data_IF_961298494667
#
_entry.id   IF_961298494667
#
_cell.length_a   1.000
_cell.length_b   1.000
_cell.length_c   1.000
_cell.angle_alpha   90.00
_cell.angle_beta   90.00
_cell.angle_gamma   90.00
#
_symmetry.space_group_name_H-M   'P 1'
#
loop_
_entity.id
_entity.type
_entity.pdbx_description
1 polymer ?
#
# COMPACT_ATOMS: atom_id res chain seq x y z
N UNK A 1 5.36 -9.48 -7.93
CA UNK A 1 6.14 -8.08 -7.88
C UNK A 1 5.53 -7.46 -6.13
N UNK A 2 6.76 -7.03 -5.54
CA UNK A 2 6.31 -5.90 -4.46
C UNK A 2 6.57 -4.44 -4.67
N UNK A 3 5.00 -4.00 -4.18
CA UNK A 3 5.48 -2.45 -4.49
C UNK A 3 5.12 -1.64 -2.90
N UNK A 4 6.14 -0.75 -2.45
CA UNK A 4 5.63 0.19 -1.48
C UNK A 4 4.96 1.51 -1.81
N UNK A 5 4.38 1.97 -1.23
CA UNK A 5 3.27 3.08 -1.30
C UNK A 5 3.79 3.59 -0.42
N UNK A 6 3.77 5.32 -0.49
CA UNK A 6 3.46 5.85 0.66
C UNK A 6 2.31 6.67 0.42
N UNK A 7 1.81 7.21 1.26
CA UNK A 7 0.59 8.23 1.16
C UNK A 7 1.12 10.01 1.88
N UNK A 8 1.14 10.39 1.38
CA UNK A 8 2.17 11.83 1.99
C UNK A 8 0.73 12.64 1.78
N UNK A 9 0.15 13.03 3.58
CA UNK A 9 -1.34 14.13 3.27
C UNK A 9 -0.82 15.65 2.94
N UNK A 10 -1.40 15.97 2.42
CA UNK A 10 -1.31 17.18 1.58
C UNK A 10 -2.48 18.34 1.87
N UNK A 11 -3.64 17.71 3.23
CA UNK A 11 -4.85 18.62 3.24
C UNK A 11 -4.63 18.45 5.34
N UNK A 12 -5.84 19.24 5.31
CA UNK A 12 -5.93 19.65 6.80
C UNK A 12 -6.97 18.08 7.46
N UNK A 13 -6.19 17.84 8.50
CA UNK A 13 -6.41 16.62 9.44
C UNK A 13 -8.06 17.00 9.20
N UNK A 14 -8.57 17.42 9.64
CA UNK A 14 -10.17 17.40 9.44
C UNK A 14 -10.61 16.69 8.22
N UNK A 15 -9.76 17.06 7.04
CA UNK A 15 -10.84 16.51 5.94
C UNK A 15 -9.98 14.79 5.99
N UNK A 16 -8.99 14.57 6.21
CA UNK A 16 -8.04 12.94 6.24
C UNK A 16 -8.94 12.46 7.22
N UNK A 17 -9.21 12.67 9.07
CA UNK A 17 -10.11 12.00 9.28
C UNK A 17 -11.81 11.96 9.00
N UNK A 18 -12.51 12.99 8.28
CA UNK A 18 -13.94 12.25 7.71
C UNK A 18 -13.46 11.32 6.44
N UNK A 19 -12.67 11.14 6.01
CA UNK A 19 -12.54 9.89 5.18
C UNK A 19 -11.60 8.97 5.67
N UNK A 20 -11.19 8.60 6.75
CA UNK A 20 -10.20 7.74 7.27
C UNK A 20 -11.31 6.26 7.47
N UNK A 21 -12.25 6.21 7.92
CA UNK A 21 -13.12 5.08 7.95
C UNK A 21 -13.23 4.36 6.47
N UNK A 22 -13.67 5.12 5.91
CA UNK A 22 -13.28 4.65 4.34
C UNK A 22 -12.20 3.93 3.86
N UNK A 23 -11.23 4.81 4.35
CA UNK A 23 -10.14 4.43 3.56
C UNK A 23 -9.43 3.06 4.62
N UNK A 24 -9.89 2.76 6.10
CA UNK A 24 -9.60 1.71 6.43
C UNK A 24 -10.72 0.39 5.56
N UNK A 25 -11.89 0.79 5.42
CA UNK A 25 -12.63 0.05 4.48
C UNK A 25 -11.91 -0.81 3.10
N UNK A 26 -10.96 0.39 2.64
CA UNK A 26 -10.26 0.28 0.96
C UNK A 26 -8.99 -0.83 1.52
N UNK A 27 -8.86 -0.71 2.82
CA UNK A 27 -7.25 -1.49 3.09
C UNK A 27 -7.80 -2.77 3.81
N UNK A 28 -8.82 -2.90 4.35
CA UNK A 28 -9.74 -4.14 4.24
C UNK A 28 -10.11 -5.12 3.11
N UNK A 29 -10.39 -4.10 2.07
CA UNK A 29 -10.32 -5.00 1.11
C UNK A 29 -9.56 -5.47 0.17
N UNK A 30 -8.55 -4.89 0.48
CA UNK A 30 -7.03 -4.58 -0.29
C UNK A 30 -6.59 -5.91 0.47
N UNK A 31 -6.58 -6.26 1.51
CA UNK A 31 -6.03 -7.71 2.60
C UNK A 31 -7.29 -8.62 2.62
N UNK A 32 -8.31 -8.83 1.65
CA UNK A 32 -9.70 -10.18 1.80
C UNK A 32 -8.86 -10.41 0.34
N UNK A 33 -8.66 -9.52 -1.00
CA UNK A 33 -8.29 -9.63 -2.69
C UNK A 33 -6.57 -10.33 -2.20
N UNK A 34 -6.11 -10.53 -1.21
CA UNK A 34 -4.61 -10.39 -1.14
C UNK A 34 -3.76 -9.61 -1.51
N UNK A 35 -4.01 -8.38 -2.38
CA UNK A 35 -3.30 -7.46 -2.71
C UNK A 35 -2.16 -6.67 -1.45
N UNK A 36 -2.58 -6.39 -0.36
CA UNK A 36 -1.84 -5.98 0.31
C UNK A 36 -1.14 -7.15 1.54
N UNK A 37 0.13 -7.23 1.84
CA UNK A 37 0.60 -7.56 2.78
C UNK A 37 0.32 -6.96 4.00
N UNK A 38 1.25 -5.72 4.26
CA UNK A 38 0.46 -4.89 5.84
C UNK A 38 0.25 -2.98 5.16
N UNK A 39 -0.30 -2.57 5.74
CA UNK A 39 -0.43 -1.29 6.06
C UNK A 39 0.09 -0.93 7.30
N UNK A 40 -0.06 0.43 7.29
CA UNK A 40 0.65 1.47 9.00
C UNK A 40 0.63 2.90 8.78
N UNK A 41 0.87 3.74 9.37
CA UNK A 41 1.06 4.80 9.79
C UNK A 41 2.73 5.54 9.29
N UNK A 42 2.82 6.21 8.78
CA UNK A 42 4.21 6.74 8.66
C UNK A 42 4.71 7.30 10.76
N UNK A 43 5.95 6.77 11.06
CA UNK A 43 6.18 7.23 11.93
C UNK A 43 6.54 9.10 12.79
N UNK A 44 6.74 9.63 11.04
CA UNK A 44 6.90 11.03 11.77
C UNK A 44 4.99 11.48 11.48
N UNK A 45 4.46 10.55 11.35
CA UNK A 45 2.68 10.99 11.44
C UNK A 45 2.19 11.83 9.89
N UNK A 46 2.90 11.81 8.65
CA UNK A 46 2.65 12.34 7.83
C UNK A 46 2.19 11.75 6.63
N UNK A 47 1.57 10.55 7.22
CA UNK A 47 1.30 9.90 6.23
C UNK A 47 0.83 8.46 6.66
N UNK A 48 0.97 7.54 5.57
CA UNK A 48 0.94 5.84 5.92
C UNK A 48 1.78 5.26 4.94
N UNK A 49 2.27 4.17 5.42
CA UNK A 49 2.96 3.33 4.17
C UNK A 49 2.15 2.04 4.14
N UNK A 50 2.18 1.36 2.40
CA UNK A 50 1.59 0.31 2.26
C UNK A 50 2.21 -0.86 1.14
N UNK A 51 2.49 -1.73 2.09
CA UNK A 51 3.16 -2.91 0.84
C UNK A 51 1.91 -4.20 0.70
N UNK A 52 2.34 -3.68 -1.08
CA UNK A 52 1.71 -4.51 -2.06
C UNK A 52 2.17 -5.82 -2.55
N UNK A 53 1.41 -6.78 -2.71
CA UNK A 53 1.88 -7.80 -3.88
C UNK A 53 0.96 -7.73 -5.06
N UNK A 54 1.46 -7.70 -6.18
CA UNK A 54 0.76 -7.75 -7.45
C UNK A 54 1.84 -8.12 -8.33
N UNK A 55 1.35 -8.43 -10.15
CA UNK A 55 2.14 -8.81 -10.86
C UNK A 55 2.71 -7.84 -11.29
N UNK A 56 2.12 -6.43 -11.30
CA UNK A 56 2.90 -4.79 -12.06
C UNK A 56 1.91 -4.21 -11.41
N UNK A 57 2.66 -2.84 -11.74
CA UNK A 57 2.91 -1.60 -10.97
C UNK A 57 0.97 -0.73 -11.57
N UNK A 58 0.43 -1.28 -12.70
CA UNK A 58 -0.36 -0.10 -13.19
C UNK A 58 -1.98 -1.26 -12.19
N UNK A 59 -1.82 -2.49 -11.89
CA UNK A 59 -2.55 -3.21 -11.03
C UNK A 59 -2.35 -2.22 -9.27
N UNK A 60 -1.93 -1.98 -9.67
CA UNK A 60 -1.62 -1.17 -8.04
C UNK A 60 -2.12 0.39 -7.75
N UNK A 61 -1.66 0.82 -8.86
CA UNK A 61 -2.48 2.41 -9.88
C UNK A 61 -4.15 2.23 -9.66
N UNK A 62 -4.61 1.27 -10.29
CA UNK A 62 -5.68 1.52 -10.40
C UNK A 62 -6.29 0.74 -9.04
N UNK A 63 -5.91 0.45 -8.35
CA UNK A 63 -6.74 -0.29 -6.75
C UNK A 63 -6.45 1.08 -6.10
N UNK A 64 -5.18 1.59 -6.15
CA UNK A 64 -5.29 2.99 -5.87
C UNK A 64 -6.03 4.43 -5.70
N UNK A 65 -6.88 4.32 -7.05
CA UNK A 65 -7.74 5.16 -7.58
C UNK A 65 -9.20 5.14 -6.68
N UNK A 66 -8.98 3.69 -6.00
CA UNK A 66 -10.58 3.62 -5.09
C UNK A 66 -10.14 4.10 -3.81
N UNK A 67 -9.03 4.29 -3.47
CA UNK A 67 -8.58 4.84 -2.31
C UNK A 67 -9.00 6.44 -1.95
N UNK A 68 -9.94 6.38 -1.03
CA UNK A 68 -10.90 7.72 -0.62
C UNK A 68 -9.76 9.02 0.08
N UNK A 69 -8.67 8.54 0.31
CA UNK A 69 -7.69 9.77 0.23
C UNK A 69 -7.01 10.00 -1.02
N UNK A 70 -7.38 9.46 -2.35
CA UNK A 70 -6.50 9.47 -3.28
C UNK A 70 -7.34 10.41 -3.99
N UNK A 71 -9.11 9.44 -3.94
CA UNK A 71 -10.46 10.25 -4.97
C UNK A 71 -10.60 11.49 -4.40
N UNK A 72 -9.90 11.93 -3.34
CA UNK A 72 -10.84 13.13 -2.56
C UNK A 72 -9.22 14.11 -2.61
N UNK A 73 -8.01 13.66 -3.37
CA UNK A 73 -6.83 14.34 -3.42
C UNK A 73 -6.36 15.04 -2.18
N UNK A 74 -6.61 14.14 -0.99
CA UNK A 74 -6.31 14.54 0.12
C UNK A 74 -4.37 14.01 0.52
N UNK A 75 -3.92 13.00 -0.21
CA UNK A 75 -2.69 12.78 -0.45
C UNK A 75 -2.10 13.02 -1.47
N UNK A 76 -0.69 13.41 -1.58
CA UNK A 76 0.22 12.63 -2.85
C UNK A 76 0.44 10.63 -2.26
N UNK A 77 0.32 10.26 -3.50
CA UNK A 77 1.06 9.26 -4.12
C UNK A 77 2.65 8.92 -4.70
N UNK A 78 3.30 7.93 -4.17
CA UNK A 78 4.60 7.40 -4.44
C UNK A 78 4.57 5.65 -4.34
N UNK A 79 5.02 5.41 -5.17
CA UNK A 79 5.05 4.09 -5.55
C UNK A 79 6.42 3.77 -6.52
N UNK A 80 6.95 2.53 -5.66
CA UNK A 80 8.21 1.79 -5.72
C UNK A 80 7.64 0.07 -6.32
N UNK A 81 8.39 -0.06 -7.07
CA UNK A 81 8.45 -1.59 -7.52
C UNK A 81 9.41 -2.75 -7.37
N UNK A 82 9.78 -3.29 -7.00
CA UNK A 82 10.78 -4.28 -6.61
C UNK A 82 10.27 -5.79 -7.13
N UNK A 83 11.65 -6.23 -7.86
CA UNK A 83 11.27 -8.40 -7.88
C UNK A 83 12.47 -8.47 -6.87
N UNK A 84 11.32 -8.96 -5.71
CA UNK A 84 12.43 -9.77 -4.63
C UNK A 84 13.26 -10.73 -5.45
N UNK A 85 14.77 -10.69 -4.62
CA UNK A 85 16.16 -11.21 -5.42
C UNK A 85 16.09 -12.48 -4.43
N UNK A 86 16.09 -12.17 -2.98
CA UNK A 86 16.50 -12.43 -1.80
C UNK A 86 15.53 -12.01 -1.10
N UNK A 87 15.27 -13.29 -0.72
CA UNK A 87 14.27 -13.19 0.69
C UNK A 87 14.22 -13.90 1.87
N UNK A 88 13.78 -13.84 3.63
CA UNK A 88 14.32 -14.90 4.12
C UNK A 88 13.13 -16.01 4.31
N UNK A 89 13.45 -17.55 4.62
CA UNK A 89 12.99 -18.80 4.63
C UNK A 89 11.40 -18.40 5.21
N UNK A 90 11.43 -17.26 6.58
CA UNK A 90 10.11 -17.13 7.20
C UNK A 90 9.14 -16.03 6.16
N UNK A 91 9.61 -15.19 5.53
CA UNK A 91 8.84 -14.48 4.69
C UNK A 91 7.69 -15.56 3.64
N UNK A 92 6.81 -15.37 3.34
CA UNK A 92 5.45 -16.22 2.45
C UNK A 92 5.94 -16.43 1.42
N UNK A 93 6.19 -17.85 0.49
CA UNK A 93 6.34 -18.15 -0.32
C UNK A 93 5.24 -17.49 -1.76
N UNK A 94 4.02 -17.05 -0.98
CA UNK A 94 3.18 -16.56 -2.02
C UNK A 94 3.54 -14.88 -2.72
N UNK A 95 4.77 -14.24 -1.46
CA UNK A 95 4.82 -13.06 -1.56
C UNK A 95 6.05 -12.98 -2.02
N UNK A 96 7.26 -13.71 -2.04
CA UNK A 96 8.45 -14.07 -2.87
C UNK A 96 8.75 -14.26 -4.05
N UNK A 97 7.67 -14.47 -5.13
CA UNK A 97 7.95 -14.28 -6.02
C UNK A 97 9.73 -15.40 -6.59
N UNK A 98 10.64 -15.47 -7.75
CA UNK A 98 11.41 -15.55 -7.81
C UNK A 98 12.54 -15.14 -6.58
N UNK A 99 12.07 -14.93 -5.70
CA UNK A 99 13.66 -14.71 -4.92
C UNK A 99 14.17 -16.07 -4.29
N UNK A 100 15.42 -15.86 -3.78
CA UNK A 100 16.56 -17.50 -3.35
C UNK A 100 16.11 -16.88 -2.37
N UNK A 101 15.54 -17.63 -1.31
CA UNK A 101 15.11 -18.13 0.11
C UNK A 101 16.38 -18.41 0.84
N UNK A 102 16.74 -17.77 1.96
CA UNK A 102 18.26 -17.66 2.44
C UNK A 102 18.04 -18.19 4.07
#
# INVERSE_FOLDING_TARGET
MLHAVTLTYVSHEEDIARHLDAHKQWLIRGFKEEKIIFAGPLSNGSGGYILFHSENSDSVDHFLKDDPFVEHHLVSVSLISIEPALSSKDFHEKWSGNSKSI
#
